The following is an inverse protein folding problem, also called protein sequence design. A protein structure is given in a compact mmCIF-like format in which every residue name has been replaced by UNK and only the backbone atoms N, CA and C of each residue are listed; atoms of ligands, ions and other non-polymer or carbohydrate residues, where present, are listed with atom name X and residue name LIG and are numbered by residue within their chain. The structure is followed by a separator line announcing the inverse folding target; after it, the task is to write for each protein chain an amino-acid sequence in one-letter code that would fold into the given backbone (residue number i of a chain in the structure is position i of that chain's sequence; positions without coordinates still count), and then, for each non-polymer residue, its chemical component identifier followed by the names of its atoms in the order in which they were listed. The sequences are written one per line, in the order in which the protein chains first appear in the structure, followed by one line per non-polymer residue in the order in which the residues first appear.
data_IF_257059220859
#
_entry.id   IF_257059220859
#
_cell.length_a   1.000
_cell.length_b   1.000
_cell.length_c   1.000
_cell.angle_alpha   90.00
_cell.angle_beta   90.00
_cell.angle_gamma   90.00
#
_symmetry.space_group_name_H-M   'P 1'
#
loop_
_entity.id
_entity.type
_entity.pdbx_description
1 polymer ?
#
# COMPACT_ATOMS: atom_id res chain seq x y z
N UNK A 1 0.97 3.27 -14.60
CA UNK A 1 1.63 2.88 -13.07
C UNK A 1 1.62 4.39 -12.62
N UNK A 2 1.36 4.75 -11.48
CA UNK A 2 1.61 5.93 -10.85
C UNK A 2 3.04 6.28 -10.37
N UNK A 3 3.50 6.83 -10.30
CA UNK A 3 5.07 6.95 -10.21
C UNK A 3 5.25 7.14 -8.15
N UNK A 4 6.03 6.61 -8.00
CA UNK A 4 6.38 6.97 -6.17
C UNK A 4 6.51 8.69 -6.10
N UNK A 5 6.81 9.45 -6.86
CA UNK A 5 6.87 10.83 -6.65
C UNK A 5 5.05 11.11 -6.75
N UNK A 6 4.18 10.31 -7.07
CA UNK A 6 2.61 10.86 -6.82
C UNK A 6 2.25 9.75 -6.12
N UNK A 7 2.57 9.05 -5.05
CA UNK A 7 2.30 8.02 -3.86
C UNK A 7 2.54 8.34 -3.00
N UNK A 8 1.60 8.66 -1.83
CA UNK A 8 1.66 8.69 -0.68
C UNK A 8 2.22 7.38 -0.36
N UNK A 9 3.33 7.61 0.89
CA UNK A 9 3.82 6.54 1.58
C UNK A 9 4.39 6.46 2.87
N UNK A 10 4.07 5.43 3.79
CA UNK A 10 4.86 5.60 5.15
C UNK A 10 6.21 4.98 4.90
N UNK A 11 6.89 5.66 6.19
CA UNK A 11 8.54 4.95 6.47
C UNK A 11 8.22 3.58 7.45
N UNK A 12 8.59 2.74 7.62
CA UNK A 12 8.14 1.78 8.73
C UNK A 12 8.99 2.16 10.04
N UNK A 13 9.07 3.32 10.45
CA UNK A 13 9.53 3.51 11.38
C UNK A 13 8.68 5.01 11.97
N UNK A 14 7.56 4.94 11.11
CA UNK A 14 6.53 6.02 11.98
C UNK A 14 5.76 5.49 12.90
N UNK A 15 5.34 6.29 13.80
CA UNK A 15 4.09 6.41 14.99
C UNK A 15 2.61 6.49 14.22
N UNK A 16 1.73 5.71 15.03
CA UNK A 16 0.65 5.51 14.90
C UNK A 16 -0.25 6.55 14.62
N UNK A 17 0.18 8.02 15.01
CA UNK A 17 -0.02 9.78 15.06
C UNK A 17 0.14 9.69 13.46
N UNK A 18 2.02 9.29 13.02
CA UNK A 18 1.73 9.99 11.48
C UNK A 18 1.31 9.04 10.81
N UNK A 19 1.01 8.25 10.80
CA UNK A 19 0.51 6.81 9.72
C UNK A 19 -1.25 7.94 9.70
N UNK A 20 -2.18 7.77 10.78
CA UNK A 20 -2.95 8.22 10.95
C UNK A 20 -3.50 9.93 9.92
N UNK A 21 -2.43 10.70 10.20
CA UNK A 21 -2.09 11.65 9.47
C UNK A 21 -1.96 12.00 8.14
N UNK A 22 -1.45 10.93 7.83
CA UNK A 22 -1.19 10.61 6.34
C UNK A 22 -2.45 10.22 5.85
N UNK A 23 -2.56 9.10 6.36
CA UNK A 23 -3.94 8.42 5.70
C UNK A 23 -4.73 9.16 5.49
N UNK A 24 -5.04 10.34 6.62
CA UNK A 24 -6.27 11.38 6.78
C UNK A 24 -6.37 12.43 5.50
N UNK A 25 -5.10 12.58 5.13
CA UNK A 25 -4.91 13.68 4.44
C UNK A 25 -4.79 13.31 2.98
N UNK A 26 -4.11 12.12 2.53
CA UNK A 26 -4.69 11.45 1.30
C UNK A 26 -5.56 10.62 1.46
N UNK A 27 -6.47 10.40 2.32
CA UNK A 27 -7.70 9.39 1.89
C UNK A 27 -7.48 8.19 1.39
N UNK A 28 -6.44 7.59 1.83
CA UNK A 28 -6.12 6.04 1.35
C UNK A 28 -6.87 5.32 2.28
N UNK A 29 -7.41 3.93 1.90
CA UNK A 29 -7.92 2.47 2.27
C UNK A 29 -6.29 1.93 2.57
N UNK A 30 -5.76 2.15 2.02
CA UNK A 30 -4.28 1.35 2.13
C UNK A 30 -3.13 2.20 1.78
N UNK A 31 -1.95 1.88 2.38
CA UNK A 31 -1.14 2.77 2.29
C UNK A 31 0.52 2.29 2.37
N UNK A 32 1.18 2.56 0.92
CA UNK A 32 2.62 1.24 0.88
C UNK A 32 3.48 2.37 2.42
N UNK A 33 4.65 0.97 2.78
CA UNK A 33 5.24 0.96 3.74
C UNK A 33 6.73 0.86 3.33
N UNK A 34 7.37 1.82 3.60
CA UNK A 34 9.12 1.97 3.12
C UNK A 34 9.72 1.76 3.95
N UNK A 35 11.14 1.27 3.61
CA UNK A 35 12.35 1.34 4.42
C UNK A 35 12.80 2.78 4.14
N UNK A 36 14.05 3.71 5.15
CA UNK A 36 14.99 4.21 4.90
C UNK A 36 15.26 4.47 3.41
N UNK A 37 15.61 3.18 3.14
CA UNK A 37 16.54 2.79 1.68
C UNK A 37 15.57 2.65 0.26
N UNK A 38 14.16 3.26 0.97
CA UNK A 38 12.99 3.25 -0.22
C UNK A 38 12.24 1.90 -0.97
N UNK A 39 13.23 0.74 -0.26
CA UNK A 39 12.24 -0.57 -0.40
C UNK A 39 11.17 -0.95 0.01
N UNK A 40 10.34 -1.35 -0.61
CA UNK A 40 9.22 -1.71 -0.47
C UNK A 40 9.03 -3.01 1.10
N UNK A 41 8.18 -2.57 1.68
CA UNK A 41 8.47 -3.49 3.36
C UNK A 41 6.58 -4.30 3.37
N UNK A 42 5.54 -3.00 2.76
CA UNK A 42 4.27 -4.06 3.54
C UNK A 42 3.40 -2.30 2.70
N UNK A 43 2.35 -3.36 3.18
CA UNK A 43 1.54 -2.28 3.29
C UNK A 43 0.64 -2.36 4.23
N UNK A 44 -0.25 -1.25 5.13
CA UNK A 44 -0.52 -1.03 5.85
C UNK A 44 -2.54 -0.66 5.24
N UNK A 45 -3.54 -0.78 5.91
CA UNK A 45 -4.78 -0.88 5.61
C UNK A 45 -5.90 -0.37 6.57
N UNK A 46 -6.40 0.76 6.19
CA UNK A 46 -7.71 0.83 6.90
C UNK A 46 -8.36 -0.19 8.27
N UNK A 47 -8.10 -1.04 7.87
CA UNK A 47 -8.65 -2.75 8.88
C UNK A 47 -8.02 -3.45 9.68
N UNK A 48 -6.69 -2.84 9.07
CA UNK A 48 -5.30 -3.21 9.71
C UNK A 48 -5.52 -2.42 11.34
N UNK A 49 -5.42 -0.74 11.14
CA UNK A 49 -5.61 0.18 11.50
C UNK A 49 -6.94 0.41 12.85
N UNK A 50 -8.10 -0.04 12.30
CA UNK A 50 -9.24 -0.67 12.91
C UNK A 50 -9.32 -1.59 13.85
N UNK A 51 -8.70 -2.71 13.75
CA UNK A 51 -8.51 -3.92 14.35
C UNK A 51 -8.02 -3.00 15.44
N UNK A 52 -6.67 -3.07 15.52
CA UNK A 52 -5.64 -2.96 16.14
C UNK A 52 -6.23 -2.04 17.40
N UNK A 53 -7.14 -0.90 16.81
CA UNK A 53 -8.04 0.01 17.70
C UNK A 53 -8.68 -0.47 18.40
N UNK A 54 -9.36 -1.27 18.20
CA UNK A 54 -10.36 -2.04 18.98
C UNK A 54 -9.97 -2.90 19.69
N UNK A 55 -8.81 -3.43 19.69
CA UNK A 55 -8.02 -4.72 20.92
C UNK A 55 -7.51 -3.86 21.71
N UNK A 56 -7.08 -2.18 21.27
CA UNK A 56 -5.92 -1.66 22.72
C UNK A 56 -7.21 -0.77 23.37
N UNK A 57 -8.34 -0.49 22.55
CA UNK A 57 -9.09 0.33 23.28
C UNK A 57 -9.17 1.75 23.30
N UNK A 58 -10.10 2.72 23.66
CA UNK A 58 -10.06 4.05 22.84
C UNK A 58 -8.57 4.50 23.98
N UNK A 59 -8.45 4.52 25.17
CA UNK A 59 -7.58 4.92 25.80
C UNK A 59 -6.04 5.07 26.02
N UNK A 60 -6.21 4.21 24.62
CA UNK A 60 -4.78 3.67 24.23
C UNK A 60 -4.74 4.21 23.10
N UNK A 61 -5.45 5.26 22.14
CA UNK A 61 -5.32 6.23 21.17
C UNK A 61 -4.82 7.01 22.05
N UNK A 62 -4.55 7.71 23.14
CA UNK A 62 -4.25 9.24 23.45
C UNK A 62 -2.59 8.71 23.76
N UNK A 63 -2.08 7.52 23.02
CA UNK A 63 -0.49 7.56 23.56
C UNK A 63 -0.12 7.27 21.98
N UNK A 64 -0.89 7.26 20.72
CA UNK A 64 -0.56 7.23 19.37
C UNK A 64 1.06 7.64 18.98
N UNK A 65 1.48 8.84 19.72
CA UNK A 65 3.23 8.43 19.63
C UNK A 65 3.72 7.90 19.86
N UNK A 66 3.80 6.77 21.18
CA UNK A 66 4.31 5.89 21.57
C UNK A 66 4.14 4.73 20.78
N UNK A 67 2.98 4.40 19.76
CA UNK A 67 2.96 3.51 19.45
C UNK A 67 3.25 3.16 18.00
N UNK A 68 4.05 2.35 17.60
CA UNK A 68 4.42 2.15 16.35
C UNK A 68 4.30 1.21 15.32
N UNK A 69 4.24 1.15 14.01
CA UNK A 69 3.99 0.64 12.88
C UNK A 69 4.19 -0.84 13.43
N UNK A 70 5.37 -1.11 13.49
CA UNK A 70 5.60 -2.23 14.40
C UNK A 70 5.03 -3.13 15.31
N UNK A 71 4.08 -2.28 16.13
CA UNK A 71 3.15 -2.91 16.71
C UNK A 71 1.43 -2.99 16.24
N UNK A 72 1.49 -2.80 14.94
CA UNK A 72 0.15 -3.28 14.75
C UNK A 72 0.02 -4.15 13.54
N UNK A 73 -0.64 -5.24 13.96
CA UNK A 73 -0.35 -6.46 13.35
C UNK A 73 -1.03 -6.22 11.75
N UNK A 74 -0.28 -6.56 10.67
CA UNK A 74 -0.71 -6.75 9.45
C UNK A 74 -1.58 -8.06 8.83
N UNK A 75 -3.02 -8.11 9.03
CA UNK A 75 -4.43 -9.20 8.67
C UNK A 75 -3.36 -9.81 7.22
N UNK A 76 -3.41 -8.80 5.90
CA UNK A 76 -3.19 -9.33 4.77
C UNK A 76 -1.87 -8.88 3.75
N UNK A 77 -0.83 -9.57 3.56
CA UNK A 77 0.24 -8.80 3.00
C UNK A 77 -0.14 -8.69 1.69
N UNK A 78 0.36 -7.41 1.47
CA UNK A 78 0.49 -6.65 -0.25
C UNK A 78 1.48 -7.55 -0.81
N UNK A 79 1.29 -8.27 -1.93
CA UNK A 79 2.06 -8.55 -2.75
C UNK A 79 2.64 -7.71 -3.87
N UNK A 80 4.21 -7.37 -4.01
CA UNK A 80 4.68 -6.92 -5.02
C UNK A 80 4.89 -7.45 -5.90
N UNK A 81 5.08 -6.59 -6.82
CA UNK A 81 5.61 -7.05 -7.95
C UNK A 81 6.47 -6.59 -8.94
N UNK A 82 7.50 -7.55 -9.63
CA UNK A 82 8.89 -7.24 -10.88
C UNK A 82 8.61 -5.82 -11.72
N UNK A 83 9.06 -4.66 -11.82
CA UNK A 83 9.10 -3.64 -13.25
C UNK A 83 8.47 -4.33 -14.44
N UNK A 84 9.46 -5.75 -14.19
CA UNK A 84 9.43 -6.53 -15.41
C UNK A 84 8.33 -7.88 -15.52
N UNK A 85 7.24 -7.47 -14.83
CA UNK A 85 5.88 -8.51 -15.20
C UNK A 85 5.39 -8.27 -15.79
N UNK A 86 4.29 -9.68 -15.91
CA UNK A 86 3.42 -9.61 -17.23
C UNK A 86 2.08 -8.83 -16.77
N UNK A 87 1.33 -8.35 -17.43
CA UNK A 87 -0.03 -7.86 -17.22
C UNK A 87 -0.99 -9.20 -16.26
N UNK A 88 -0.79 -10.50 -16.39
CA UNK A 88 -1.48 -11.38 -15.87
C UNK A 88 -1.09 -11.45 -14.27
N UNK A 89 0.32 -11.21 -14.16
CA UNK A 89 0.96 -10.68 -12.85
C UNK A 89 -0.01 -9.81 -12.39
N UNK A 90 -0.24 -8.99 -13.10
CA UNK A 90 -0.69 -7.65 -12.44
C UNK A 90 -2.62 -7.84 -11.75
N UNK A 91 -3.36 -8.51 -12.73
CA UNK A 91 -4.26 -8.74 -13.04
C UNK A 91 -4.71 -9.87 -11.37
N UNK A 92 -3.53 -10.68 -11.37
CA UNK A 92 -3.92 -11.39 -10.20
C UNK A 92 -3.67 -11.14 -8.80
N UNK A 93 -2.38 -10.23 -8.72
CA UNK A 93 -2.36 -9.20 -7.43
C UNK A 93 -3.50 -8.74 -7.19
N UNK A 94 -3.97 -7.67 -8.23
CA UNK A 94 -5.09 -6.97 -7.63
C UNK A 94 -6.62 -7.45 -7.65
N UNK A 95 -6.87 -8.81 -7.91
CA UNK A 95 -7.81 -9.65 -7.48
C UNK A 95 -8.25 -9.85 -5.81
N UNK A 96 -6.99 -9.20 -5.26
CA UNK A 96 -6.85 -9.38 -3.80
C UNK A 96 -6.52 -8.21 -3.30
N UNK A 97 -5.72 -7.31 -3.87
CA UNK A 97 -5.09 -6.03 -3.33
C UNK A 97 -5.53 -4.94 -4.27
N UNK A 98 -6.10 -3.67 -2.77
CA UNK A 98 -6.27 -2.50 -4.33
C UNK A 98 -5.45 -1.79 -4.76
N UNK A 99 -4.07 -2.13 -4.74
CA UNK A 99 -3.25 -1.63 -6.09
C UNK A 99 -2.41 -3.00 -6.09
N UNK A 100 -1.24 -2.59 -6.67
CA UNK A 100 -0.30 -3.84 -7.19
C UNK A 100 1.19 -2.50 -7.14
N UNK A 101 1.63 -3.02 -5.49
CA UNK A 101 3.03 -2.19 -5.54
C UNK A 101 4.16 -3.03 -6.70
N UNK A 102 4.79 -1.82 -6.83
CA UNK A 102 5.73 -2.27 -8.39
C UNK A 102 7.26 -1.78 -7.53
N UNK A 103 8.35 -3.39 -7.78
CA UNK A 103 9.24 -2.81 -7.22
C UNK A 103 10.42 -3.01 -8.34
N UNK A 104 11.84 -2.32 -8.21
CA UNK A 104 12.95 -2.71 -9.09
C UNK A 104 13.57 -4.07 -8.78
N UNK A 105 14.56 -4.47 -9.35
CA UNK A 105 15.57 -5.11 -9.19
C UNK A 105 15.93 -5.54 -7.59
N UNK A 106 16.33 -4.02 -6.60
CA UNK A 106 16.80 -4.25 -5.72
C UNK A 106 15.75 -3.85 -4.78
N UNK A 107 14.50 -4.44 -5.30
CA UNK A 107 13.52 -4.49 -3.83
C UNK A 107 13.15 -2.35 -3.83
N UNK A 108 13.50 -1.48 -4.60
CA UNK A 108 13.35 -0.08 -4.50
C UNK A 108 11.98 0.09 -4.94
N UNK A 109 11.01 0.84 -4.25
CA UNK A 109 9.70 0.70 -4.69
C UNK A 109 9.58 2.25 -5.79
N UNK A 110 8.87 2.05 -6.61
CA UNK A 110 9.12 2.62 -8.07
C UNK A 110 7.66 3.07 -7.95
N UNK A 111 6.50 2.53 -7.58
CA UNK A 111 5.69 2.92 -7.63
C UNK A 111 4.26 1.65 -7.65
N UNK A 112 2.87 2.18 -7.83
CA UNK A 112 1.80 0.86 -7.55
C UNK A 112 1.19 0.93 -9.37
N UNK A 113 0.16 -0.21 -9.15
CA UNK A 113 -0.47 -0.35 -10.41
C UNK A 113 -1.89 -0.36 -10.09
N UNK A 114 -2.91 0.26 -10.37
CA UNK A 114 -4.61 0.43 -9.62
C UNK A 114 -5.12 -0.48 -10.28
N UNK A 115 -6.30 -1.12 -9.63
CA UNK A 115 -7.27 -1.77 -10.73
C UNK A 115 -8.27 -0.96 -11.49
N UNK A 116 -7.90 0.39 -11.03
CA UNK A 116 -8.53 1.53 -12.86
C UNK A 116 -7.21 1.39 -13.67
N UNK A 117 -5.94 1.32 -13.17
CA UNK A 117 -5.34 1.22 -14.73
C UNK A 117 -5.15 -0.11 -15.14
N UNK A 118 -5.68 -1.68 -14.43
CA UNK A 118 -5.64 -2.53 -15.29
C UNK A 118 -6.82 -2.71 -15.99
N UNK A 119 -8.27 -2.22 -15.42
CA UNK A 119 -9.34 -2.23 -15.88
C UNK A 119 -9.24 -1.32 -17.25
N UNK A 120 -8.52 -0.11 -17.45
CA UNK A 120 -8.27 1.07 -18.13
C UNK A 120 -7.54 -0.07 -19.72
N UNK A 121 -6.48 -0.83 -19.30
CA UNK A 121 -5.33 -1.65 -19.95
C UNK A 121 -6.75 -2.76 -20.85
N UNK A 122 -7.25 -3.22 -20.17
CA UNK A 122 -8.22 -4.39 -20.25
C UNK A 122 -9.57 -3.74 -21.44
N UNK A 123 -10.08 -2.65 -21.47
CA UNK A 123 -10.57 -1.66 -22.28
C UNK A 123 -10.19 -1.55 -23.51
N UNK A 124 -8.56 -0.77 -23.27
CA UNK A 124 -7.86 -0.71 -24.62
C UNK A 124 -7.44 -1.68 -25.52
N UNK A 125 -7.64 -3.18 -25.00
CA UNK A 125 -7.16 -4.04 -25.54
C UNK A 125 -8.36 -4.66 -26.73
N UNK A 126 -9.44 -4.52 -25.67
CA UNK A 126 -11.03 -5.01 -26.08
C UNK A 126 -11.21 -3.97 -27.62
N UNK A 127 -10.75 -2.56 -27.44
CA UNK A 127 -11.22 -2.19 -28.47
C UNK A 127 -10.67 -2.01 -29.68
N UNK A 128 -8.98 -2.67 -29.49
CA UNK A 128 -8.35 -2.82 -30.81
C UNK A 128 -8.84 -4.12 -31.29
N UNK A 129 -9.50 -4.77 -30.78
CA UNK A 129 -10.03 -6.27 -31.71
C UNK A 129 -10.82 -6.27 -32.38
N UNK A 130 -11.54 -5.17 -31.70
CA UNK A 130 -13.02 -5.26 -32.63
C UNK A 130 -13.14 -5.04 -34.24
#
# INVERSE_FOLDING_TARGET
LTPKSEVAFIENTFTLRQILEKMEIHRYSAIPILSGNGEYVGTITEGDILWFCKKAGLNHLSESEDIHLSDIPKKFEYASVSINSNMEDLIARAMAQNFVPVVDDHNKFIGIVTRKDIIGYCYKKLSQTS
#
